data_IF_893531152953
#
_entry.id   IF_893531152953
#
_cell.length_a   1.000
_cell.length_b   1.000
_cell.length_c   1.000
_cell.angle_alpha   90.00
_cell.angle_beta   90.00
_cell.angle_gamma   90.00
#
_symmetry.space_group_name_H-M   'P 1'
#
loop_
_entity.id
_entity.type
_entity.pdbx_description
1 polymer ?
#
# COMPACT_ATOMS: atom_id res chain seq x y z
N UNK A 1 -1.20 -5.22 25.18
CA UNK A 1 -0.14 -5.83 24.15
C UNK A 1 -0.26 -4.56 23.11
N UNK A 2 0.77 -4.45 22.60
CA UNK A 2 0.86 -3.82 21.52
C UNK A 2 0.97 -4.89 20.12
N UNK A 3 -0.12 -5.45 20.15
CA UNK A 3 -0.28 -6.46 19.12
C UNK A 3 -0.35 -6.13 17.47
N UNK A 4 0.41 -6.94 16.79
CA UNK A 4 0.43 -6.68 15.44
C UNK A 4 -0.78 -6.94 14.80
N UNK A 5 -1.29 -6.42 14.13
CA UNK A 5 -2.41 -6.45 12.97
C UNK A 5 -2.34 -6.76 11.70
N UNK A 6 -2.47 -7.82 11.49
CA UNK A 6 -2.22 -8.57 9.93
C UNK A 6 -3.01 -8.76 9.13
N UNK A 7 -3.86 -8.00 8.11
CA UNK A 7 -5.18 -8.67 7.69
C UNK A 7 -4.76 -8.07 5.94
N UNK A 8 -5.36 -9.39 5.14
CA UNK A 8 -5.57 -9.10 3.88
C UNK A 8 -7.02 -8.97 3.43
N UNK A 9 -7.12 -7.60 2.56
CA UNK A 9 -9.08 -7.47 2.57
C UNK A 9 -8.72 -7.12 0.65
N UNK A 10 -9.86 -7.56 0.19
CA UNK A 10 -9.89 -6.79 -0.98
C UNK A 10 -11.08 -5.70 -0.74
N UNK A 11 -11.29 -5.19 -0.07
CA UNK A 11 -11.99 -3.93 0.57
C UNK A 11 -11.22 -3.21 0.49
N UNK A 12 -11.29 -1.65 0.21
CA UNK A 12 -10.50 -0.80 -0.04
C UNK A 12 -10.46 0.21 1.21
N UNK A 13 -12.20 0.17 1.48
CA UNK A 13 -12.31 1.14 2.58
C UNK A 13 -11.90 0.45 3.90
N UNK A 14 -11.85 -0.77 3.97
CA UNK A 14 -11.27 -1.45 5.07
C UNK A 14 -9.62 -1.26 5.01
N UNK A 15 -8.71 -1.44 4.31
CA UNK A 15 -7.93 -1.02 4.12
C UNK A 15 -7.24 0.45 4.36
N UNK A 16 -7.92 1.09 3.75
CA UNK A 16 -7.60 2.52 4.17
C UNK A 16 -8.16 3.15 5.57
N UNK A 17 -8.87 2.49 6.10
CA UNK A 17 -9.21 3.12 7.37
C UNK A 17 -8.47 2.07 8.33
N UNK A 18 -7.68 1.29 8.04
CA UNK A 18 -7.17 0.55 9.52
C UNK A 18 -5.32 -0.13 8.86
N UNK A 19 -5.07 0.23 7.63
CA UNK A 19 -3.91 -0.10 7.59
C UNK A 19 -3.12 1.17 8.11
N UNK A 20 -1.97 0.71 8.68
CA UNK A 20 -0.69 1.57 8.77
C UNK A 20 0.53 1.48 7.96
N UNK A 21 0.22 0.35 7.36
CA UNK A 21 1.67 0.13 6.42
C UNK A 21 1.37 -0.86 5.13
N UNK A 22 2.01 -0.54 4.05
CA UNK A 22 0.76 -1.10 2.80
C UNK A 22 2.04 -2.02 2.42
N UNK A 23 2.22 -3.16 2.45
CA UNK A 23 3.10 -3.89 1.47
C UNK A 23 2.03 -4.34 -0.41
N UNK A 24 2.86 -3.94 -1.35
CA UNK A 24 2.20 -4.14 -2.34
C UNK A 24 3.03 -5.52 -2.92
N UNK A 25 2.64 -6.23 -3.52
CA UNK A 25 3.15 -7.16 -4.19
C UNK A 25 3.27 -7.05 -5.94
N UNK A 26 4.25 -6.32 -6.48
CA UNK A 26 4.20 -5.98 -7.87
C UNK A 26 5.12 -7.01 -8.69
N UNK A 27 4.89 -6.91 -10.09
CA UNK A 27 5.96 -8.53 -10.73
C UNK A 27 7.37 -8.33 -10.18
N UNK A 28 7.52 -7.00 -10.62
CA UNK A 28 9.05 -6.91 -10.08
C UNK A 28 9.66 -6.82 -8.74
N UNK A 29 8.78 -7.14 -7.91
CA UNK A 29 9.08 -6.81 -6.36
C UNK A 29 8.19 -6.66 -5.75
N UNK A 30 8.70 -6.90 -4.32
CA UNK A 30 7.90 -6.25 -3.28
C UNK A 30 7.91 -4.70 -2.32
N UNK A 31 7.14 -3.90 -2.51
CA UNK A 31 7.52 -2.83 -1.97
C UNK A 31 6.82 -2.73 -0.59
N UNK A 32 7.59 -2.24 0.12
CA UNK A 32 6.92 -1.90 1.79
C UNK A 32 6.66 -0.47 1.57
N UNK A 33 5.48 0.00 2.40
CA UNK A 33 5.18 1.47 2.17
C UNK A 33 4.71 1.79 3.58
N UNK A 34 5.17 2.80 4.15
CA UNK A 34 5.27 2.80 5.53
C UNK A 34 3.85 4.26 5.60
N UNK A 35 2.64 4.22 5.47
CA UNK A 35 1.80 5.16 5.42
C UNK A 35 -0.12 4.29 5.19
N UNK A 36 -0.84 5.07 4.93
CA UNK A 36 -2.03 5.48 4.87
C UNK A 36 -2.18 4.74 3.24
N UNK A 37 -3.32 4.09 3.08
CA UNK A 37 -3.55 3.81 1.49
C UNK A 37 -3.42 4.75 0.49
N UNK A 38 -3.84 6.18 0.83
CA UNK A 38 -4.33 7.40 -0.05
C UNK A 38 -3.14 7.52 -0.67
N UNK A 39 -1.93 7.69 0.82
CA UNK A 39 -0.52 8.39 0.25
C UNK A 39 0.03 7.38 -0.58
N UNK A 40 -0.17 5.75 -0.14
CA UNK A 40 0.09 4.67 -1.40
C UNK A 40 -0.10 5.15 -2.33
N UNK A 41 -1.46 4.99 -3.08
CA UNK A 41 -1.93 5.73 -3.61
C UNK A 41 -1.39 6.76 -4.90
N UNK A 42 -1.27 7.97 -4.06
CA UNK A 42 -0.54 8.77 -4.51
C UNK A 42 0.85 8.92 -5.23
N UNK A 43 1.57 8.04 -4.65
CA UNK A 43 3.31 7.46 -4.42
C UNK A 43 3.25 6.39 -6.39
N UNK A 44 2.08 5.71 -5.69
CA UNK A 44 1.90 4.61 -6.75
C UNK A 44 1.73 5.24 -8.33
N UNK A 45 0.61 6.07 -8.07
CA UNK A 45 -0.07 6.87 -9.35
C UNK A 45 1.75 7.87 -10.17
N UNK A 46 2.45 8.93 -8.96
CA UNK A 46 4.04 9.05 -9.08
C UNK A 46 4.73 8.33 -10.06
N UNK A 47 4.97 6.60 -9.31
CA UNK A 47 5.92 6.21 -9.77
C UNK A 47 5.48 5.39 -11.20
N UNK A 48 4.25 4.99 -10.96
CA UNK A 48 3.79 4.84 -12.32
C UNK A 48 3.51 5.19 -13.78
N UNK A 49 3.92 6.79 -13.30
CA UNK A 49 4.16 7.39 -14.34
C UNK A 49 5.86 7.78 -14.98
N UNK A 50 6.93 7.27 -14.41
CA UNK A 50 7.97 6.98 -14.56
C UNK A 50 8.71 5.97 -15.63
N UNK A 51 8.01 5.05 -16.02
CA UNK A 51 8.23 3.78 -16.48
C UNK A 51 7.43 3.83 -18.31
N UNK A 52 7.01 5.03 -18.38
CA UNK A 52 6.85 5.14 -19.92
C UNK A 52 7.54 6.37 -20.98
N UNK A 53 8.97 7.06 -19.79
CA UNK A 53 9.59 7.44 -21.24
C UNK A 53 10.56 6.86 -21.75
#
# INVERSE_FOLDING_TARGET
>A
YAGTLIFISHDRDFVSSLATRIIDMTADGVVDFRGNYEEYLRTQLADGQSRVA
#
